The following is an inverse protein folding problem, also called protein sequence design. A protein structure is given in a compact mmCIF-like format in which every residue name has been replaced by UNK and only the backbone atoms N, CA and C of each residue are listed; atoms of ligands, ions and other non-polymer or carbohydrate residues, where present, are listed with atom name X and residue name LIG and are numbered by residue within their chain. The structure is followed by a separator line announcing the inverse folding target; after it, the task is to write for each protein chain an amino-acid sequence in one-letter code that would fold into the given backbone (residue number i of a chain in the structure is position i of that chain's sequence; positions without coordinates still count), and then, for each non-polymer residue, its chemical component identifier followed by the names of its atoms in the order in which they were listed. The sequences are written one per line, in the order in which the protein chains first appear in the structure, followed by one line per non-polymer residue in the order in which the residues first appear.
data_IF_159962386784
#
_entry.id   IF_159962386784
#
_cell.length_a   1.000
_cell.length_b   1.000
_cell.length_c   1.000
_cell.angle_alpha   90.00
_cell.angle_beta   90.00
_cell.angle_gamma   90.00
#
_symmetry.space_group_name_H-M   'P 1'
#
loop_
_entity.id
_entity.type
_entity.pdbx_description
1 polymer ?
#
# COMPACT_ATOMS: atom_id res chain seq x y z
N UNK A 1 -11.08 39.60 -2.75
CA UNK A 1 -11.18 38.49 -1.90
C UNK A 1 -10.33 37.20 -2.70
N UNK A 2 -9.43 36.43 -1.94
CA UNK A 2 -9.18 35.56 -2.66
C UNK A 2 -9.27 33.82 -1.92
N UNK A 3 -9.97 33.02 -2.56
CA UNK A 3 -10.24 31.76 -2.23
C UNK A 3 -8.99 31.30 -2.22
N UNK A 4 -9.26 30.71 -0.95
CA UNK A 4 -7.93 29.54 -0.52
C UNK A 4 -8.22 28.21 -0.94
N UNK A 5 -7.68 28.32 -2.36
CA UNK A 5 -7.25 26.81 -2.80
C UNK A 5 -6.49 25.59 -2.15
N UNK A 6 -6.80 24.46 -1.64
CA UNK A 6 -6.56 23.78 -0.71
C UNK A 6 -5.56 23.18 -1.94
N UNK A 7 -4.30 23.13 -1.51
CA UNK A 7 -3.37 22.33 -2.82
C UNK A 7 -3.25 21.01 -2.91
N UNK A 8 -4.24 20.31 -4.03
CA UNK A 8 -4.50 19.27 -4.68
C UNK A 8 -2.79 17.82 -4.01
N UNK A 9 -2.81 17.33 -2.95
CA UNK A 9 -1.74 16.27 -2.83
C UNK A 9 -1.56 15.69 -4.18
N UNK A 10 -0.27 16.23 -4.62
CA UNK A 10 0.13 15.43 -5.84
C UNK A 10 0.45 14.01 -5.53
N UNK A 11 -0.80 13.44 -6.22
CA UNK A 11 -1.44 11.84 -5.55
C UNK A 11 -0.07 11.22 -6.62
N UNK A 12 0.89 10.68 -6.50
CA UNK A 12 1.46 9.92 -6.83
C UNK A 12 0.96 8.76 -7.77
N UNK A 13 0.85 8.87 -9.65
CA UNK A 13 0.28 8.20 -10.17
C UNK A 13 -0.05 6.62 -10.04
N UNK A 14 1.14 6.28 -9.73
CA UNK A 14 1.27 4.97 -9.69
C UNK A 14 1.09 4.31 -7.87
N UNK A 15 0.30 5.32 -7.31
CA UNK A 15 0.08 5.05 -5.67
C UNK A 15 -1.24 3.46 -5.85
N UNK A 16 -1.66 3.25 -6.46
CA UNK A 16 -2.69 2.28 -6.47
C UNK A 16 -1.73 0.65 -6.70
N UNK A 17 -1.18 0.80 -7.97
CA UNK A 17 -0.13 -0.10 -7.71
C UNK A 17 1.00 -0.58 -7.03
N UNK A 18 1.69 0.30 -6.22
CA UNK A 18 2.12 0.40 -5.01
C UNK A 18 1.57 -0.17 -3.85
N UNK A 19 0.37 0.53 -3.43
CA UNK A 19 -0.22 -0.05 -2.43
C UNK A 19 -0.96 -1.77 -2.30
N UNK A 20 -1.12 -1.82 -4.47
CA UNK A 20 -1.54 -3.31 -4.20
C UNK A 20 -0.48 -4.60 -4.26
N UNK A 21 0.54 -4.03 -4.36
CA UNK A 21 2.13 -4.45 -4.48
C UNK A 21 2.60 -4.76 -3.01
N UNK A 22 1.95 -3.77 -2.06
CA UNK A 22 2.38 -3.65 -0.59
C UNK A 22 1.28 -5.04 0.36
N UNK A 23 0.06 -4.81 -0.26
CA UNK A 23 -0.97 -5.77 0.15
C UNK A 23 -0.46 -7.55 -0.32
N UNK A 24 0.02 -7.20 -1.25
CA UNK A 24 0.51 -8.71 -1.74
C UNK A 24 1.81 -9.09 -0.75
N UNK A 25 2.90 -8.26 -0.83
CA UNK A 25 4.11 -8.38 0.70
C UNK A 25 3.46 -8.87 1.72
N UNK A 26 2.47 -8.12 2.21
CA UNK A 26 2.57 -7.57 3.80
C UNK A 26 1.43 -9.30 4.19
N UNK A 27 0.52 -9.85 2.53
CA UNK A 27 -0.17 -10.54 3.46
C UNK A 27 -0.02 -12.29 2.46
N UNK A 28 1.78 -12.11 1.98
CA UNK A 28 2.24 -13.33 1.37
C UNK A 28 1.57 -13.67 0.25
N UNK A 29 0.83 -13.50 -0.76
CA UNK A 29 0.17 -13.24 -1.87
C UNK A 29 0.01 -13.06 -2.86
N UNK A 30 -0.52 -13.41 -4.27
CA UNK A 30 -0.07 -12.99 -5.36
C UNK A 30 -0.79 -11.03 -6.11
N UNK A 31 0.54 -10.41 -6.42
CA UNK A 31 0.14 -9.28 -6.79
C UNK A 31 -1.13 -8.74 -7.54
N UNK A 32 -1.45 -10.16 -8.52
CA UNK A 32 -1.78 -10.18 -9.50
C UNK A 32 -3.52 -10.10 -9.08
N UNK A 33 -3.62 -11.01 -7.67
CA UNK A 33 -5.08 -10.92 -7.28
C UNK A 33 -5.57 -9.77 -6.79
N UNK A 34 -4.97 -8.76 -6.24
CA UNK A 34 -4.81 -7.90 -5.29
C UNK A 34 -5.87 -6.46 -6.52
N UNK A 35 -7.07 -6.18 -5.94
CA UNK A 35 -7.69 -5.09 -6.75
C UNK A 35 -7.50 -4.04 -6.07
N UNK A 36 -7.72 -3.03 -6.50
CA UNK A 36 -7.93 -1.43 -6.36
C UNK A 36 -9.27 -0.97 -6.14
N UNK A 37 -9.82 -0.65 -5.31
CA UNK A 37 -11.22 -0.39 -4.97
C UNK A 37 -11.15 1.74 -5.47
N UNK A 38 -10.45 2.02 -5.04
CA UNK A 38 -10.60 3.74 -5.10
C UNK A 38 -8.67 3.95 -4.74
N UNK A 39 -8.88 5.41 -5.06
CA UNK A 39 -7.89 6.37 -4.23
C UNK A 39 -8.60 7.64 -4.10
N UNK A 40 -8.47 8.16 -3.06
CA UNK A 40 -9.09 9.19 -2.33
C UNK A 40 -8.44 10.33 -2.59
N UNK A 41 -8.94 11.56 -2.81
CA UNK A 41 -8.75 13.10 -2.65
C UNK A 41 -7.14 13.61 -1.96
N UNK A 42 -7.39 12.76 -0.42
CA UNK A 42 -5.58 12.79 0.19
C UNK A 42 -4.79 11.50 0.06
N UNK A 43 -5.11 10.51 -0.78
CA UNK A 43 -3.69 9.88 -1.82
C UNK A 43 -4.07 9.07 -0.77
N UNK A 44 -4.86 8.48 -0.37
CA UNK A 44 -5.33 6.79 0.17
C UNK A 44 -5.79 6.30 -0.85
N UNK A 45 -5.00 4.70 -1.27
CA UNK A 45 -5.25 4.04 -1.67
C UNK A 45 -6.11 2.63 -0.49
N UNK A 46 -7.24 2.24 -1.38
CA UNK A 46 -7.86 0.81 -0.85
C UNK A 46 -7.67 -0.29 -1.62
N UNK A 47 -6.93 -1.60 -1.16
CA UNK A 47 -7.13 -2.30 -1.77
C UNK A 47 -7.89 -3.74 -1.04
N UNK A 48 -8.35 -4.65 -2.11
CA UNK A 48 -8.42 -5.58 -1.22
C UNK A 48 -8.00 -7.22 -2.03
N UNK A 49 -7.89 -8.04 -1.57
CA UNK A 49 -8.59 -9.44 -2.43
C UNK A 49 -9.64 -10.23 -2.18
N UNK A 50 -9.92 -11.49 -2.27
CA UNK A 50 -10.53 -12.18 -1.50
C UNK A 50 -9.94 -13.99 -1.69
N UNK A 51 -9.46 -14.29 -0.26
CA UNK A 51 -9.00 -15.45 -0.24
C UNK A 51 -9.56 -17.05 -0.74
N UNK A 52 -9.10 -17.26 -1.44
CA UNK A 52 -9.50 -18.51 -2.18
C UNK A 52 -10.09 -19.77 -1.63
N UNK A 53 -9.16 -19.71 -0.16
CA UNK A 53 -9.54 -20.62 0.32
C UNK A 53 -11.07 -21.07 1.75
N UNK A 54 -11.34 -19.80 1.75
CA UNK A 54 -12.75 -19.29 2.62
C UNK A 54 -13.66 -18.52 1.64
N UNK A 55 -12.93 -17.76 0.76
CA UNK A 55 -13.95 -16.91 0.69
C UNK A 55 -14.27 -15.31 1.11
N UNK A 56 -12.81 -15.26 2.25
CA UNK A 56 -13.00 -14.32 2.72
C UNK A 56 -12.50 -12.79 2.13
N UNK A 57 -12.83 -11.72 2.16
CA UNK A 57 -12.63 -10.64 2.15
C UNK A 57 -11.30 -10.17 2.92
N UNK A 58 -10.21 -9.61 2.45
CA UNK A 58 -8.63 -9.02 2.81
C UNK A 58 -8.56 -7.95 2.25
N UNK A 59 -8.58 -6.54 3.08
CA UNK A 59 -8.00 -5.18 2.51
C UNK A 59 -7.04 -4.55 3.37
N UNK A 60 -6.45 -3.50 2.58
CA UNK A 60 -5.45 -2.45 3.16
C UNK A 60 -6.57 -1.33 2.90
N UNK A 61 -5.89 -0.04 3.76
CA UNK A 61 -5.63 1.19 2.90
C UNK A 61 -4.23 1.53 3.14
N UNK A 62 -3.60 1.93 2.30
CA UNK A 62 -2.25 2.26 2.38
C UNK A 62 -2.11 3.54 1.56
N UNK A 63 -0.86 4.73 1.72
CA UNK A 63 -0.15 6.17 1.46
C UNK A 63 0.56 5.88 1.56
N UNK A 64 1.67 6.89 0.80
CA UNK A 64 2.66 6.86 0.59
C UNK A 64 3.48 8.22 1.54
N UNK A 65 4.12 8.35 2.45
CA UNK A 65 5.35 9.09 3.00
C UNK A 65 6.57 9.37 2.62
N UNK A 66 7.28 10.41 1.39
CA UNK A 66 8.23 10.12 0.94
C UNK A 66 8.50 8.82 -0.32
N UNK A 67 9.34 8.36 0.23
CA UNK A 67 10.10 6.81 -0.42
C UNK A 67 9.31 5.72 0.91
N UNK A 68 8.64 5.87 1.59
CA UNK A 68 7.81 5.23 2.54
C UNK A 68 6.35 4.64 1.97
N UNK A 69 5.97 3.22 2.11
CA UNK A 69 4.96 2.97 2.51
C UNK A 69 4.03 2.86 3.74
N UNK A 70 3.14 3.07 4.08
CA UNK A 70 2.55 3.21 5.36
C UNK A 70 0.82 2.80 5.13
N UNK A 71 0.61 1.95 5.64
CA UNK A 71 -0.91 0.77 5.45
C UNK A 71 -1.33 0.54 7.14
N UNK A 72 -2.50 -0.05 6.79
CA UNK A 72 -3.39 -0.82 7.79
C UNK A 72 -4.42 -1.67 7.14
N UNK A 73 -4.80 -2.27 8.02
CA UNK A 73 -5.70 -3.39 7.90
C UNK A 73 -7.08 -2.06 7.50
N UNK A 74 -7.85 -2.40 6.73
CA UNK A 74 -9.46 -1.99 6.22
C UNK A 74 -10.42 -3.09 5.96
N UNK A 75 -10.42 -4.23 7.07
CA UNK A 75 -11.42 -4.99 7.07
C UNK A 75 -12.95 -4.66 7.75
N UNK A 76 -13.70 -5.35 7.69
CA UNK A 76 -14.97 -4.91 8.13
C UNK A 76 -15.02 -4.91 9.94
N UNK A 77 -14.57 -6.15 10.11
CA UNK A 77 -14.16 -6.79 11.63
C UNK A 77 -12.87 -5.71 12.13
N UNK A 78 -11.63 -5.27 11.41
CA UNK A 78 -10.61 -4.34 11.66
C UNK A 78 -10.51 -3.52 11.00
N UNK A 79 -10.58 -2.30 11.34
CA UNK A 79 -9.79 -1.08 10.80
C UNK A 79 -8.61 -0.34 11.81
N UNK A 80 -7.48 -0.66 11.22
CA UNK A 80 -6.71 -0.90 12.11
C UNK A 80 -5.68 0.68 12.09
N UNK A 81 -5.16 0.69 13.17
CA UNK A 81 -3.82 1.72 13.10
C UNK A 81 -2.94 2.27 12.13
N UNK A 82 -2.54 2.60 11.33
CA UNK A 82 -1.42 2.93 10.46
C UNK A 82 -0.35 2.42 11.23
N UNK A 83 0.58 1.58 10.09
CA UNK A 83 2.02 0.72 10.64
C UNK A 83 2.84 1.37 10.22
N UNK A 84 3.58 2.42 11.23
CA UNK A 84 4.42 3.77 11.15
C UNK A 84 4.88 4.16 12.75
N UNK A 85 4.50 2.75 13.89
CA UNK A 85 5.71 2.82 14.85
C UNK A 85 6.94 2.11 14.85
N UNK A 86 7.92 2.59 15.68
CA UNK A 86 9.03 2.36 15.31
C UNK A 86 8.98 0.77 15.17
N UNK A 87 8.07 0.12 16.35
CA UNK A 87 7.82 -1.13 16.22
C UNK A 87 7.28 -2.35 14.75
N UNK A 88 7.17 -1.31 14.19
CA UNK A 88 6.30 -1.99 12.83
C UNK A 88 7.21 -2.06 12.04
N UNK A 89 6.90 -3.08 11.07
CA UNK A 89 7.59 -2.94 10.03
C UNK A 89 8.00 -1.80 8.95
N UNK A 90 9.00 -1.54 8.31
CA UNK A 90 9.14 -0.05 7.63
C UNK A 90 9.18 -1.09 5.91
N UNK A 91 7.99 -0.49 5.26
CA UNK A 91 8.01 -1.03 3.75
C UNK A 91 8.94 0.66 2.51
N UNK A 92 9.56 0.42 2.32
CA UNK A 92 9.94 0.88 1.03
C UNK A 92 9.81 0.89 -0.09
N UNK A 93 9.70 1.81 -1.36
CA UNK A 93 9.16 1.57 -3.07
C UNK A 93 10.63 2.54 -3.78
N UNK A 94 10.92 1.93 -4.76
CA UNK A 94 11.50 2.56 -5.50
C UNK A 94 10.74 2.23 -7.37
N UNK A 95 10.86 2.64 -8.49
CA UNK A 95 10.58 2.93 -9.61
C UNK A 95 11.43 3.32 -10.94
N UNK A 96 11.63 1.45 -11.05
CA UNK A 96 12.69 1.74 -11.93
C UNK A 96 12.22 1.46 -13.26
N UNK A 97 11.92 2.64 -14.19
CA UNK A 97 11.31 1.79 -15.68
C UNK A 97 9.45 1.31 -15.30
N UNK A 98 9.46 0.36 -15.71
CA UNK A 98 8.72 -0.16 -15.44
C UNK A 98 8.81 -1.35 -14.39
N UNK A 99 9.42 -1.33 -13.98
CA UNK A 99 9.75 -2.19 -12.47
C UNK A 99 9.49 -1.42 -11.19
N UNK A 100 8.94 -2.15 -10.63
CA UNK A 100 8.30 -1.20 -9.19
C UNK A 100 8.99 -2.97 -8.20
N UNK A 101 10.40 -1.99 -7.40
CA UNK A 101 10.69 -2.20 -6.29
C UNK A 101 10.28 -2.46 -5.19
N UNK A 102 10.04 -3.02 -3.78
CA UNK A 102 9.63 -3.07 -2.89
C UNK A 102 10.65 -3.95 -1.77
N UNK A 103 10.93 -3.26 -0.52
CA UNK A 103 11.61 -3.59 0.32
C UNK A 103 10.99 -3.88 1.50
N UNK A 104 10.63 -4.68 2.67
CA UNK A 104 10.52 -4.61 3.78
C UNK A 104 11.45 -5.26 4.88
N UNK A 105 11.46 -4.17 5.87
CA UNK A 105 12.43 -4.41 7.29
C UNK A 105 11.85 -4.81 8.30
N UNK A 106 11.26 -5.52 8.95
CA UNK A 106 11.00 -5.21 10.61
C UNK A 106 12.00 -4.73 11.43
N UNK A 107 11.57 -4.77 12.55
CA UNK A 107 12.50 -4.30 14.07
C UNK A 107 13.58 -5.25 14.26
N UNK A 108 13.76 -6.40 14.42
CA UNK A 108 15.01 -6.70 14.29
C UNK A 108 15.87 -7.26 13.09
N UNK A 109 15.48 -6.41 12.25
CA UNK A 109 16.43 -6.29 10.78
C UNK A 109 16.28 -7.40 9.94
N UNK A 110 15.42 -8.52 10.06
CA UNK A 110 14.79 -9.47 9.06
C UNK A 110 13.90 -8.67 7.94
N UNK A 111 13.95 -9.01 6.89
CA UNK A 111 12.90 -8.38 5.71
C UNK A 111 13.00 -9.02 4.55
N UNK A 112 11.83 -9.08 3.76
CA UNK A 112 11.85 -9.20 2.69
C UNK A 112 11.92 -8.30 1.31
N UNK A 113 12.20 -9.19 0.06
CA UNK A 113 12.49 -7.67 -1.12
C UNK A 113 11.26 -8.07 -2.37
N UNK A 114 11.04 -7.53 -3.19
CA UNK A 114 9.68 -8.18 -3.77
C UNK A 114 9.88 -6.81 -5.12
N UNK A 115 9.14 -7.92 -6.17
CA UNK A 115 10.17 -6.92 -7.61
C UNK A 115 8.99 -7.13 -8.78
N UNK A 116 7.98 -6.17 -8.67
CA UNK A 116 6.43 -6.23 -9.60
C UNK A 116 6.46 -5.24 -10.98
N UNK A 117 6.40 -5.41 -12.06
CA UNK A 117 5.80 -5.28 -13.10
C UNK A 117 4.58 -4.10 -13.58
N UNK A 118 5.30 -2.84 -13.62
CA UNK A 118 4.43 -1.90 -13.96
C UNK A 118 3.80 -2.02 -15.25
N UNK A 119 2.62 -2.82 -15.59
CA UNK A 119 2.21 -3.00 -17.04
C UNK A 119 1.01 -1.79 -17.72
#
# INVERSE_FOLDING_TARGET
MQEAQAAKADVNPQLGQICKATAAMSFGRDYKIMKLDKVDANGVAYVHYIRSLDNTRWAIKCRLEGDRVIWASNNPDSTERWRNDPADETITYSINGKKLNLKQVYSDGSGDNATYDLK
#
